data_IF_532441125307
#
_entry.id   IF_532441125307
#
_cell.length_a   1.000
_cell.length_b   1.000
_cell.length_c   1.000
_cell.angle_alpha   90.00
_cell.angle_beta   90.00
_cell.angle_gamma   90.00
#
_symmetry.space_group_name_H-M   'P 1'
#
loop_
_entity.id
_entity.type
_entity.pdbx_description
1 polymer ?
#
# COMPACT_ATOMS: atom_id res chain seq x y z
N UNK A 1 21.39 -72.55 -61.13
CA UNK A 1 22.12 -71.55 -60.37
C UNK A 1 20.36 -70.74 -59.51
N UNK A 2 20.44 -70.98 -57.87
CA UNK A 2 19.61 -70.27 -56.89
C UNK A 2 19.47 -69.02 -57.27
N UNK A 3 18.60 -68.36 -57.77
CA UNK A 3 18.15 -66.93 -57.47
C UNK A 3 17.79 -66.99 -55.90
N UNK A 4 18.82 -65.76 -55.15
CA UNK A 4 18.48 -65.15 -53.89
C UNK A 4 16.93 -64.42 -54.07
N UNK A 5 16.30 -64.91 -52.69
CA UNK A 5 14.71 -63.88 -52.60
C UNK A 5 15.74 -62.67 -52.30
N UNK A 6 14.91 -61.57 -53.45
CA UNK A 6 15.03 -60.30 -52.80
C UNK A 6 14.07 -60.55 -51.39
N UNK A 7 15.58 -59.92 -50.41
CA UNK A 7 15.13 -59.29 -49.07
C UNK A 7 13.89 -57.97 -49.76
N UNK A 8 12.53 -58.44 -48.91
CA UNK A 8 11.94 -57.24 -49.04
C UNK A 8 12.12 -56.38 -47.84
N UNK A 9 12.74 -55.56 -48.21
CA UNK A 9 12.62 -54.16 -47.47
C UNK A 9 11.37 -53.85 -46.95
N UNK A 10 11.12 -53.41 -45.89
CA UNK A 10 9.98 -52.97 -45.16
C UNK A 10 9.70 -52.22 -45.87
N UNK A 11 8.98 -51.36 -46.54
CA UNK A 11 8.42 -50.33 -46.63
C UNK A 11 7.58 -49.61 -45.74
N UNK A 12 8.93 -48.60 -45.07
CA UNK A 12 8.75 -47.39 -44.17
C UNK A 12 7.32 -46.55 -44.28
N UNK A 13 6.28 -46.86 -43.49
CA UNK A 13 5.07 -46.01 -43.69
C UNK A 13 5.82 -44.98 -42.62
N UNK A 14 5.50 -43.65 -42.91
CA UNK A 14 5.47 -42.33 -42.34
C UNK A 14 4.53 -42.34 -41.51
N UNK A 15 4.81 -41.73 -40.37
CA UNK A 15 3.70 -41.47 -39.39
C UNK A 15 2.62 -40.10 -39.92
N UNK A 16 1.18 -39.95 -39.50
CA UNK A 16 0.60 -39.23 -39.95
C UNK A 16 0.94 -37.68 -39.30
N UNK A 17 0.31 -36.57 -40.01
CA UNK A 17 1.00 -35.13 -39.46
C UNK A 17 -0.24 -34.62 -39.03
N UNK A 18 0.35 -33.37 -38.34
CA UNK A 18 -1.15 -32.83 -37.83
C UNK A 18 -0.70 -31.32 -37.72
N UNK A 19 -1.31 -30.49 -38.84
CA UNK A 19 -0.87 -29.12 -39.21
C UNK A 19 -1.39 -28.17 -37.78
N UNK A 20 -0.22 -28.11 -37.62
CA UNK A 20 -0.41 -26.36 -36.61
C UNK A 20 -0.16 -27.29 -35.37
N UNK A 21 0.62 -28.12 -35.18
CA UNK A 21 1.54 -28.50 -33.83
C UNK A 21 2.44 -27.53 -33.53
N UNK A 22 1.97 -27.10 -31.98
CA UNK A 22 3.10 -26.34 -31.09
C UNK A 22 4.51 -26.88 -30.47
N UNK A 23 5.07 -26.39 -30.92
CA UNK A 23 6.56 -26.78 -29.83
C UNK A 23 6.14 -26.67 -28.45
N UNK A 24 6.55 -27.87 -28.26
CA UNK A 24 6.07 -28.14 -26.62
C UNK A 24 7.71 -28.66 -25.77
N UNK A 25 8.34 -27.95 -24.78
CA UNK A 25 9.46 -28.75 -24.21
C UNK A 25 9.08 -29.21 -23.11
N UNK A 26 8.64 -30.79 -23.52
CA UNK A 26 8.21 -31.93 -22.99
C UNK A 26 9.21 -33.53 -23.51
N UNK A 27 10.18 -34.06 -22.35
CA UNK A 27 10.63 -34.75 -23.13
C UNK A 27 10.20 -36.43 -23.83
N UNK A 28 8.53 -36.55 -24.25
CA UNK A 28 8.54 -37.72 -23.79
C UNK A 28 7.28 -36.96 -25.10
N UNK A 29 6.81 -36.23 -25.71
CA UNK A 29 5.99 -35.37 -26.82
C UNK A 29 7.05 -34.71 -28.01
N UNK A 30 6.99 -35.33 -29.36
CA UNK A 30 7.11 -34.95 -30.48
C UNK A 30 6.64 -33.37 -30.73
N UNK A 31 5.71 -32.85 -30.09
CA UNK A 31 5.01 -31.75 -30.35
C UNK A 31 3.88 -31.63 -29.52
N UNK A 32 2.78 -30.24 -29.22
CA UNK A 32 1.67 -30.03 -28.43
C UNK A 32 0.25 -30.18 -29.44
N UNK A 33 -0.88 -30.73 -28.76
CA UNK A 33 -2.00 -30.38 -30.27
C UNK A 33 -3.14 -29.44 -29.08
N UNK A 34 -2.99 -27.86 -29.54
CA UNK A 34 -3.82 -27.45 -28.87
C UNK A 34 -5.48 -27.37 -29.01
N UNK A 35 -6.28 -26.59 -28.14
CA UNK A 35 -7.88 -27.01 -29.00
C UNK A 35 -8.05 -26.79 -29.73
N UNK A 36 -8.06 -25.49 -30.29
CA UNK A 36 -7.83 -25.01 -31.63
C UNK A 36 -8.00 -25.72 -32.83
N UNK A 37 -7.22 -26.45 -32.65
CA UNK A 37 -6.43 -27.80 -34.17
C UNK A 37 -8.21 -29.00 -34.09
N UNK A 38 -8.89 -28.94 -33.01
CA UNK A 38 -10.29 -29.84 -33.26
C UNK A 38 -11.12 -28.68 -33.84
N UNK A 39 -11.29 -29.30 -35.11
CA UNK A 39 -12.99 -28.79 -35.64
C UNK A 39 -13.85 -29.66 -35.68
N UNK A 40 -15.00 -29.19 -35.12
CA UNK A 40 -15.96 -29.51 -34.41
C UNK A 40 -15.74 -30.91 -33.70
N UNK A 41 -14.54 -30.61 -32.83
CA UNK A 41 -14.11 -32.10 -32.09
C UNK A 41 -13.83 -32.98 -32.91
N UNK A 42 -12.81 -33.19 -34.24
CA UNK A 42 -12.19 -33.55 -34.92
C UNK A 42 -11.02 -33.19 -34.93
N UNK A 43 -9.92 -33.86 -34.98
CA UNK A 43 -8.19 -33.62 -35.12
C UNK A 43 -8.33 -34.13 -36.66
N UNK A 44 -7.96 -32.91 -37.39
CA UNK A 44 -7.08 -33.59 -38.88
C UNK A 44 -6.00 -34.12 -39.01
N UNK A 45 -5.48 -35.45 -39.49
CA UNK A 45 -4.64 -36.40 -39.16
C UNK A 45 -4.21 -36.26 -40.86
N UNK A 46 -3.12 -35.51 -41.51
CA UNK A 46 -3.09 -35.48 -42.80
C UNK A 46 -1.82 -36.60 -42.98
N UNK A 47 -2.02 -37.74 -43.69
CA UNK A 47 -1.46 -39.09 -44.25
C UNK A 47 -0.81 -38.71 -45.64
N UNK A 48 0.06 -38.72 -45.70
CA UNK A 48 0.85 -38.78 -47.00
C UNK A 48 1.19 -40.17 -47.76
N UNK A 49 0.85 -40.61 -48.81
CA UNK A 49 0.67 -41.27 -49.45
C UNK A 49 1.99 -42.70 -49.33
N UNK A 50 1.30 -43.92 -48.84
CA UNK A 50 3.15 -44.93 -48.38
C UNK A 50 3.52 -45.18 -50.13
N UNK A 51 4.44 -45.39 -49.97
CA UNK A 51 4.93 -46.28 -51.58
C UNK A 51 4.05 -47.19 -51.99
N UNK A 52 3.80 -47.21 -53.33
CA UNK A 52 2.77 -48.09 -53.95
C UNK A 52 1.18 -48.56 -53.00
N UNK A 53 1.16 -47.19 -52.69
CA UNK A 53 -0.41 -47.22 -52.07
C UNK A 53 -0.98 -47.42 -53.61
N UNK A 54 -2.22 -48.41 -52.93
CA UNK A 54 -3.12 -49.35 -53.90
C UNK A 54 -4.52 -48.55 -53.72
N UNK A 55 -5.70 -48.99 -55.06
CA UNK A 55 -7.13 -48.81 -54.59
C UNK A 55 -7.53 -50.02 -53.75
N UNK A 56 -8.21 -49.92 -52.29
CA UNK A 56 -8.66 -50.80 -51.85
C UNK A 56 -7.34 -51.35 -50.53
N UNK A 57 -6.47 -50.41 -50.49
CA UNK A 57 -5.75 -50.56 -49.33
C UNK A 57 -6.57 -49.60 -48.29
N UNK A 58 -5.72 -50.40 -46.61
CA UNK A 58 -6.83 -49.09 -45.54
C UNK A 58 -6.15 -48.65 -44.80
N UNK A 59 -6.08 -47.60 -44.47
CA UNK A 59 -5.80 -47.22 -43.54
C UNK A 59 -6.25 -46.97 -42.48
N UNK A 60 -5.52 -47.75 -41.37
CA UNK A 60 -5.97 -47.41 -40.00
C UNK A 60 -5.60 -46.22 -38.61
N UNK A 61 -6.35 -46.05 -38.15
CA UNK A 61 -5.09 -44.68 -37.11
C UNK A 61 -5.61 -45.59 -35.62
N UNK A 62 -4.48 -46.42 -34.99
CA UNK A 62 -4.11 -46.84 -33.98
C UNK A 62 -3.85 -46.07 -32.72
N UNK A 63 -4.64 -45.88 -31.54
CA UNK A 63 -3.99 -45.27 -30.19
C UNK A 63 -3.34 -46.04 -29.21
N UNK A 64 -2.52 -45.11 -28.28
CA UNK A 64 -1.38 -46.07 -27.11
C UNK A 64 -0.92 -47.51 -27.90
N UNK A 65 -0.90 -48.19 -27.16
CA UNK A 65 -0.41 -49.75 -27.32
C UNK A 65 -1.56 -50.46 -28.16
N UNK A 66 -2.74 -50.13 -27.87
CA UNK A 66 -4.08 -51.04 -28.88
C UNK A 66 -3.31 -51.23 -30.48
N UNK A 67 -3.62 -52.34 -31.06
CA UNK A 67 -4.19 -52.91 -32.37
C UNK A 67 -5.40 -52.79 -32.96
N UNK A 68 -6.23 -52.40 -32.12
CA UNK A 68 -7.45 -52.05 -32.23
C UNK A 68 -7.76 -50.71 -33.03
N UNK A 69 -8.27 -50.58 -34.41
CA UNK A 69 -7.98 -49.58 -34.89
C UNK A 69 -9.50 -48.41 -34.81
N UNK A 70 -9.24 -47.24 -34.18
CA UNK A 70 -10.33 -46.50 -33.78
C UNK A 70 -10.91 -45.93 -34.77
N UNK A 71 -10.68 -46.04 -36.19
CA UNK A 71 -11.33 -44.88 -37.20
C UNK A 71 -9.95 -45.98 -38.57
N UNK A 72 -10.86 -45.26 -39.69
CA UNK A 72 -10.30 -46.62 -40.82
C UNK A 72 -10.85 -45.27 -42.25
N UNK A 73 -9.66 -45.29 -43.04
CA UNK A 73 -10.14 -44.93 -44.73
C UNK A 73 -9.75 -46.17 -45.66
N UNK A 74 -10.51 -46.99 -46.98
CA UNK A 74 -10.53 -47.57 -47.70
C UNK A 74 -10.21 -46.63 -48.63
N UNK A 75 -8.52 -46.64 -49.49
CA UNK A 75 -8.44 -45.82 -50.47
C UNK A 75 -9.20 -45.96 -51.83
N UNK A 76 -10.01 -45.47 -52.35
CA UNK A 76 -10.89 -45.53 -53.54
C UNK A 76 -10.20 -45.55 -54.46
N UNK A 77 -10.95 -46.20 -56.00
CA UNK A 77 -9.87 -46.16 -57.62
C UNK A 77 -9.90 -44.88 -57.59
N UNK A 78 -8.87 -44.22 -58.15
CA UNK A 78 -8.52 -42.41 -58.45
C UNK A 78 -7.89 -42.09 -57.08
N UNK A 79 -7.85 -42.42 -56.14
CA UNK A 79 -7.04 -41.84 -54.82
C UNK A 79 -5.93 -41.97 -54.75
N UNK A 80 -5.51 -42.53 -55.54
CA UNK A 80 -3.62 -43.94 -55.34
C UNK A 80 -2.99 -42.29 -55.80
N UNK A 81 -1.63 -42.65 -54.68
CA UNK A 81 -0.58 -41.93 -54.49
C UNK A 81 -0.78 -40.24 -54.03
N UNK A 82 -2.58 -39.78 -53.76
CA UNK A 82 -3.06 -38.65 -52.86
C UNK A 82 -3.16 -38.76 -51.79
N UNK A 83 -2.86 -37.91 -51.27
CA UNK A 83 -2.47 -37.37 -49.51
C UNK A 83 -4.12 -37.34 -49.56
N UNK A 84 -4.47 -37.54 -47.83
CA UNK A 84 -6.04 -37.49 -47.45
C UNK A 84 -6.12 -37.02 -46.07
N UNK A 85 -7.33 -37.06 -45.63
CA UNK A 85 -7.49 -36.36 -44.09
C UNK A 85 -8.16 -37.72 -43.31
N UNK A 86 -7.92 -37.89 -42.57
CA UNK A 86 -8.51 -38.69 -40.98
C UNK A 86 -8.38 -37.86 -40.00
N UNK A 87 -9.82 -37.75 -39.76
CA UNK A 87 -10.28 -37.21 -38.74
C UNK A 87 -10.48 -37.46 -37.39
N UNK A 88 -9.77 -37.36 -36.38
CA UNK A 88 -9.93 -38.12 -35.62
C UNK A 88 -10.85 -37.60 -34.23
N UNK A 89 -11.65 -38.21 -33.86
CA UNK A 89 -12.57 -37.51 -32.55
C UNK A 89 -11.69 -37.04 -31.36
N UNK A 90 -11.55 -36.07 -31.26
CA UNK A 90 -10.36 -35.63 -30.20
C UNK A 90 -11.27 -35.69 -28.64
N UNK A 91 -12.20 -36.25 -28.66
CA UNK A 91 -12.42 -37.68 -27.74
C UNK A 91 -11.99 -38.72 -26.87
N UNK A 92 -11.23 -39.30 -27.73
CA UNK A 92 -10.62 -40.60 -28.03
C UNK A 92 -9.34 -40.10 -27.32
N UNK A 93 -8.75 -38.89 -27.55
CA UNK A 93 -7.30 -37.96 -26.53
C UNK A 93 -7.83 -38.29 -25.59
N UNK A 94 -6.63 -38.73 -24.71
CA UNK A 94 -6.36 -38.46 -23.36
C UNK A 94 -5.92 -37.13 -22.83
N UNK A 95 -5.67 -36.95 -21.53
CA UNK A 95 -5.04 -35.08 -20.80
C UNK A 95 -3.49 -36.45 -20.79
N UNK A 96 -2.76 -35.39 -21.44
CA UNK A 96 -0.97 -35.84 -21.30
C UNK A 96 -0.88 -36.40 -22.75
N UNK A 97 0.20 -37.48 -22.59
CA UNK A 97 1.08 -38.24 -23.70
C UNK A 97 -0.07 -38.91 -24.33
N UNK A 98 -0.07 -38.42 -25.98
CA UNK A 98 -1.02 -39.67 -26.48
C UNK A 98 -0.28 -39.92 -27.89
N UNK A 99 -0.06 -41.31 -27.93
CA UNK A 99 0.84 -42.29 -29.01
C UNK A 99 -0.71 -42.32 -30.02
N UNK A 100 0.07 -41.96 -31.74
CA UNK A 100 -1.15 -41.96 -32.50
C UNK A 100 0.09 -42.71 -33.30
N UNK A 101 -0.37 -44.08 -34.45
CA UNK A 101 -0.07 -45.02 -35.14
C UNK A 101 -0.54 -44.99 -36.20
N UNK A 102 0.00 -44.80 -37.79
CA UNK A 102 -0.53 -45.21 -38.53
C UNK A 102 -0.33 -46.56 -39.03
N UNK A 103 -1.47 -47.28 -39.35
CA UNK A 103 -0.91 -48.54 -39.73
C UNK A 103 -1.81 -48.85 -41.24
N UNK A 104 -1.43 -49.81 -42.50
CA UNK A 104 -1.72 -49.78 -43.54
C UNK A 104 -1.52 -51.17 -43.45
N UNK A 105 -3.22 -51.56 -44.02
CA UNK A 105 -2.98 -53.02 -44.32
C UNK A 105 -3.52 -53.05 -46.30
N UNK A 106 -2.21 -53.56 -46.82
CA UNK A 106 -2.13 -53.66 -48.40
C UNK A 106 -3.56 -54.50 -49.03
N UNK A 107 -4.12 -54.26 -49.85
CA UNK A 107 -5.09 -55.01 -50.72
C UNK A 107 -4.30 -56.08 -51.18
N UNK A 108 -5.29 -57.47 -50.64
CA UNK A 108 -4.12 -58.82 -50.28
C UNK A 108 -3.86 -59.82 -49.54
N UNK A 109 -3.31 -57.89 -48.75
CA UNK A 109 -2.30 -58.51 -47.52
C UNK A 109 -3.42 -59.30 -45.74
N UNK A 110 -2.57 -59.68 -45.16
CA UNK A 110 -3.26 -60.05 -44.00
C UNK A 110 -2.85 -59.45 -42.52
N UNK A 111 -1.26 -59.37 -42.94
CA UNK A 111 -0.49 -58.28 -42.31
C UNK A 111 -0.56 -56.77 -42.46
N UNK A 112 -1.15 -55.88 -41.36
CA UNK A 112 -0.76 -54.38 -41.56
C UNK A 112 0.86 -53.88 -41.39
N UNK A 113 1.32 -53.20 -41.98
CA UNK A 113 2.22 -52.04 -41.47
C UNK A 113 2.06 -50.98 -40.87
N UNK A 114 3.33 -51.03 -39.95
CA UNK A 114 2.43 -50.02 -38.61
C UNK A 114 3.52 -48.79 -39.04
N UNK A 115 3.71 -47.82 -38.57
CA UNK A 115 4.25 -46.35 -38.60
C UNK A 115 5.25 -46.40 -37.44
N UNK A 116 6.03 -45.55 -37.60
CA UNK A 116 6.49 -44.97 -36.22
C UNK A 116 5.52 -44.50 -35.09
N UNK A 117 5.42 -44.11 -33.68
CA UNK A 117 4.58 -43.42 -33.42
C UNK A 117 4.65 -41.85 -33.47
N UNK A 118 3.84 -41.16 -33.30
CA UNK A 118 3.69 -39.56 -33.03
C UNK A 118 3.46 -39.63 -31.89
N UNK A 119 3.83 -39.26 -31.25
CA UNK A 119 3.85 -38.88 -29.79
C UNK A 119 3.24 -37.32 -29.25
N UNK A 120 2.11 -36.78 -28.89
CA UNK A 120 1.38 -35.65 -28.84
C UNK A 120 1.29 -35.17 -26.91
N UNK A 121 1.22 -33.97 -27.25
CA UNK A 121 0.52 -33.70 -26.04
C UNK A 121 -0.54 -33.36 -26.23
N UNK A 122 -1.57 -33.45 -25.08
CA UNK A 122 -2.93 -32.50 -25.04
C UNK A 122 -3.20 -32.81 -24.06
N UNK A 123 -4.12 -31.47 -23.57
CA UNK A 123 -4.74 -30.80 -22.67
C UNK A 123 -5.51 -30.77 -22.66
N UNK A 124 -6.58 -31.61 -22.09
CA UNK A 124 -8.64 -31.37 -21.92
C UNK A 124 -8.84 -31.59 -20.44
N UNK A 125 -9.49 -30.75 -19.49
CA UNK A 125 -10.08 -29.30 -19.88
C UNK A 125 -8.87 -28.49 -19.92
N UNK A 126 -8.77 -27.08 -20.74
CA UNK A 126 -8.20 -25.93 -20.47
C UNK A 126 -7.93 -25.31 -19.23
N UNK A 127 -6.89 -24.75 -18.41
CA UNK A 127 -6.89 -23.95 -17.47
C UNK A 127 -7.94 -23.10 -17.26
N UNK A 128 -8.69 -23.20 -16.32
CA UNK A 128 -9.71 -21.98 -15.84
C UNK A 128 -10.99 -22.98 -16.22
N UNK A 129 -10.61 -24.07 -16.81
CA UNK A 129 -12.15 -24.61 -17.56
C UNK A 129 -13.00 -24.08 -18.36
N UNK A 130 -14.02 -24.96 -19.26
CA UNK A 130 -15.18 -24.13 -20.03
C UNK A 130 -15.73 -23.46 -19.39
N UNK A 131 -16.41 -21.88 -19.61
CA UNK A 131 -16.89 -21.09 -19.94
C UNK A 131 -17.88 -20.61 -20.88
N UNK A 132 -18.91 -20.98 -20.94
CA UNK A 132 -19.75 -20.70 -22.14
C UNK A 132 -20.16 -18.97 -22.29
N UNK A 133 -20.23 -18.59 -21.32
CA UNK A 133 -20.63 -16.91 -21.18
C UNK A 133 -19.39 -16.25 -21.30
N UNK A 134 -19.56 -15.13 -21.88
CA UNK A 134 -18.51 -13.93 -22.35
C UNK A 134 -18.34 -13.10 -20.64
N UNK A 135 -17.09 -12.52 -20.51
CA UNK A 135 -16.91 -11.52 -19.36
C UNK A 135 -16.22 -12.04 -18.37
N UNK A 136 -16.04 -12.04 -17.24
CA UNK A 136 -15.37 -12.54 -15.77
C UNK A 136 -15.05 -14.08 -15.81
N UNK A 137 -13.95 -14.93 -16.00
CA UNK A 137 -14.21 -16.67 -15.15
C UNK A 137 -14.57 -16.60 -14.14
N UNK A 138 -15.63 -17.16 -13.98
CA UNK A 138 -15.96 -17.73 -12.44
C UNK A 138 -15.00 -18.34 -11.08
N UNK A 139 -13.99 -19.38 -12.57
CA UNK A 139 -13.26 -20.13 -11.57
C UNK A 139 -11.64 -19.79 -11.72
N UNK A 140 -11.61 -18.71 -11.91
CA UNK A 140 -10.32 -18.15 -11.31
C UNK A 140 -10.50 -16.78 -10.27
N UNK A 141 -9.80 -17.56 -9.20
CA UNK A 141 -9.58 -16.49 -8.17
C UNK A 141 -8.56 -16.04 -7.52
N UNK A 142 -8.41 -14.55 -7.00
CA UNK A 142 -7.52 -14.33 -7.20
C UNK A 142 -7.82 -13.72 -5.58
N UNK A 143 -7.10 -14.05 -4.19
CA UNK A 143 -7.27 -13.66 -2.71
C UNK A 143 -5.99 -12.74 -2.75
N UNK A 144 -6.03 -11.53 -1.64
CA UNK A 144 -5.12 -10.68 -1.06
C UNK A 144 -5.11 -10.70 0.40
N UNK A 145 -4.39 -10.54 1.14
CA UNK A 145 -4.65 -10.21 2.35
C UNK A 145 -5.45 -9.27 2.96
N UNK A 146 -6.47 -9.52 4.23
CA UNK A 146 -7.58 -8.74 4.55
C UNK A 146 -7.13 -7.02 4.61
N UNK A 147 -6.01 -7.08 5.48
CA UNK A 147 -5.62 -5.80 5.95
C UNK A 147 -4.79 -5.10 4.47
N UNK A 148 -5.12 -5.64 3.40
CA UNK A 148 -4.74 -5.14 2.37
C UNK A 148 -6.17 -4.94 1.32
N UNK A 149 -6.91 -5.75 2.09
CA UNK A 149 -8.59 -4.83 1.12
C UNK A 149 -9.25 -4.23 2.30
N UNK A 150 -8.94 -4.47 3.27
CA UNK A 150 -9.54 -2.91 4.43
C UNK A 150 -8.91 -2.16 4.57
N UNK A 151 -7.44 -1.39 3.89
CA UNK A 151 -7.20 -0.52 4.53
C UNK A 151 -6.04 0.37 3.01
N UNK A 152 -5.98 -0.78 2.35
CA UNK A 152 -4.71 -0.44 0.82
C UNK A 152 -3.36 -0.44 0.80
N UNK A 153 -2.72 -0.31 0.01
CA UNK A 153 -1.58 -0.32 -0.11
C UNK A 153 -0.76 0.86 -0.01
N UNK A 154 -0.11 1.49 1.32
CA UNK A 154 0.83 2.21 1.19
C UNK A 154 2.07 2.20 1.20
N UNK A 155 3.25 2.86 1.10
CA UNK A 155 4.28 2.75 0.69
C UNK A 155 4.89 1.60 1.37
N UNK A 156 4.84 1.22 2.93
CA UNK A 156 5.70 0.72 3.67
C UNK A 156 5.04 -1.05 3.31
N UNK A 157 3.50 -0.91 3.28
CA UNK A 157 3.63 -2.15 2.41
C UNK A 157 3.45 -2.62 1.15
N UNK A 158 3.61 -2.16 0.32
CA UNK A 158 4.35 -2.09 -0.95
C UNK A 158 6.33 -2.47 -0.63
N UNK A 159 6.90 -1.89 0.58
CA UNK A 159 8.22 -2.19 0.35
C UNK A 159 8.11 -3.57 1.31
N UNK A 160 7.58 -3.85 1.94
CA UNK A 160 7.54 -5.21 2.56
C UNK A 160 7.02 -6.51 1.73
N UNK A 161 5.85 -6.24 1.03
CA UNK A 161 5.56 -6.95 -0.38
C UNK A 161 4.36 -6.98 -0.25
N UNK A 162 3.23 -7.30 -0.99
CA UNK A 162 2.00 -7.87 -1.13
C UNK A 162 1.64 -9.05 -1.62
N UNK A 163 1.29 -10.09 -0.98
CA UNK A 163 1.16 -11.69 -1.33
C UNK A 163 -0.36 -11.54 -2.17
N UNK A 164 -0.48 -11.96 -3.37
CA UNK A 164 -1.80 -12.47 -4.14
C UNK A 164 -1.96 -13.76 -3.98
N UNK A 165 -2.71 -14.62 -4.00
CA UNK A 165 -2.75 -15.79 -3.92
C UNK A 165 -3.65 -16.24 -5.49
N UNK A 166 -3.36 -16.92 -6.16
CA UNK A 166 -3.92 -16.95 -7.17
C UNK A 166 -4.23 -18.78 -7.34
N UNK A 167 -5.89 -18.78 -7.79
CA UNK A 167 -6.48 -20.63 -7.70
C UNK A 167 -7.02 -20.07 -9.16
N UNK A 168 -6.89 -21.86 -9.51
CA UNK A 168 -8.00 -21.70 -10.85
C UNK A 168 -7.64 -23.29 -11.08
N UNK A 169 -8.78 -24.30 -11.72
CA UNK A 169 -8.49 -25.49 -12.02
C UNK A 169 -7.95 -25.95 -13.34
N UNK A 170 -7.20 -26.99 -13.22
CA UNK A 170 -6.87 -27.95 -13.70
C UNK A 170 -5.38 -26.72 -14.17
N UNK A 171 -4.79 -26.28 -13.03
CA UNK A 171 -3.15 -26.24 -12.93
C UNK A 171 -2.71 -27.26 -13.34
N UNK A 172 -1.63 -27.02 -13.93
CA UNK A 172 -0.22 -27.61 -14.53
C UNK A 172 0.72 -26.82 -14.08
N UNK A 173 1.73 -27.70 -13.97
CA UNK A 173 3.39 -27.04 -14.29
C UNK A 173 3.88 -26.59 -15.49
N UNK A 174 4.42 -25.53 -15.86
CA UNK A 174 4.86 -24.30 -16.94
C UNK A 174 3.12 -23.63 -17.56
N UNK A 175 2.28 -23.90 -16.87
CA UNK A 175 1.16 -23.11 -17.45
C UNK A 175 1.81 -21.34 -16.61
N UNK A 176 1.31 -20.47 -17.88
CA UNK A 176 1.82 -19.03 -17.86
C UNK A 176 0.70 -17.85 -17.08
N UNK A 177 0.76 -18.03 -15.67
CA UNK A 177 0.11 -16.91 -15.13
C UNK A 177 0.41 -15.37 -15.79
N UNK A 178 -0.46 -14.48 -16.63
CA UNK A 178 -0.25 -13.29 -16.47
C UNK A 178 -1.27 -12.33 -15.43
N UNK A 179 -0.21 -11.85 -15.26
CA UNK A 179 -1.30 -10.90 -13.80
C UNK A 179 -1.44 -9.69 -14.51
N UNK A 180 -2.22 -8.86 -14.59
CA UNK A 180 -3.07 -7.45 -15.18
C UNK A 180 -2.74 -6.47 -13.84
N UNK A 181 -1.97 -5.34 -13.85
CA UNK A 181 -1.54 -4.44 -12.79
C UNK A 181 -2.14 -3.48 -12.96
N UNK A 182 -3.58 -3.03 -13.30
CA UNK A 182 -3.66 -1.38 -13.35
C UNK A 182 -3.18 -1.48 -15.01
N UNK A 183 -3.81 -2.01 -15.77
CA UNK A 183 -3.12 -2.12 -17.33
C UNK A 183 -1.46 -2.72 -17.47
N UNK A 184 -0.72 -2.81 -16.25
CA UNK A 184 0.76 -3.34 -16.66
C UNK A 184 0.62 -5.07 -16.07
N UNK A 185 1.08 -5.73 -17.33
CA UNK A 185 1.21 -7.17 -17.05
C UNK A 185 2.32 -7.93 -16.87
N UNK A 186 2.36 -8.74 -15.67
CA UNK A 186 3.59 -9.43 -15.07
C UNK A 186 3.52 -10.74 -15.48
N UNK A 187 4.35 -11.80 -16.31
CA UNK A 187 3.75 -12.84 -16.81
C UNK A 187 4.73 -14.05 -15.91
N UNK A 188 4.49 -14.98 -15.38
CA UNK A 188 5.67 -15.66 -15.05
C UNK A 188 4.79 -17.41 -14.65
N UNK A 189 5.90 -18.39 -15.24
CA UNK A 189 5.54 -19.90 -15.07
C UNK A 189 4.70 -20.14 -13.95
N UNK A 190 4.21 -21.43 -13.58
CA UNK A 190 3.58 -22.43 -12.70
C UNK A 190 4.85 -22.80 -12.46
N UNK A 191 5.20 -23.10 -11.33
CA UNK A 191 6.36 -24.17 -10.80
C UNK A 191 5.23 -25.65 -10.16
N UNK A 192 6.20 -26.60 -10.19
CA UNK A 192 5.48 -27.99 -10.38
C UNK A 192 5.21 -27.73 -8.92
N UNK A 193 5.67 -27.42 -7.29
CA UNK A 193 4.97 -27.68 -6.15
C UNK A 193 3.74 -26.79 -6.07
N UNK A 194 3.31 -26.04 -7.25
CA UNK A 194 2.12 -24.71 -7.18
C UNK A 194 1.35 -25.62 -7.70
N UNK A 195 1.70 -26.49 -8.98
CA UNK A 195 0.54 -27.31 -9.08
C UNK A 195 0.34 -28.13 -8.87
N UNK A 196 1.06 -28.88 -7.72
CA UNK A 196 0.51 -30.12 -7.08
C UNK A 196 -0.27 -29.05 -5.75
N UNK A 197 -0.01 -28.38 -4.97
CA UNK A 197 -0.73 -27.49 -4.64
C UNK A 197 -2.28 -27.10 -4.81
N UNK A 198 -2.94 -26.94 -6.00
CA UNK A 198 -3.62 -25.91 -7.30
C UNK A 198 -3.67 -24.78 -6.97
N UNK A 199 -2.38 -23.95 -6.30
CA UNK A 199 -2.30 -22.25 -6.16
C UNK A 199 -0.98 -21.96 -6.19
N UNK A 200 -1.20 -20.84 -6.29
CA UNK A 200 0.44 -20.06 -6.60
C UNK A 200 0.19 -18.45 -5.80
N UNK A 201 0.90 -18.10 -5.33
CA UNK A 201 1.84 -16.82 -4.44
C UNK A 201 2.71 -15.92 -5.58
N UNK A 202 1.73 -14.41 -6.32
CA UNK A 202 2.63 -13.63 -6.56
C UNK A 202 2.94 -12.11 -5.17
N UNK A 203 4.09 -12.13 -5.24
CA UNK A 203 4.71 -11.13 -4.32
C UNK A 203 4.60 -9.41 -5.36
N UNK A 204 4.02 -8.80 -5.05
CA UNK A 204 3.83 -7.56 -5.44
C UNK A 204 5.04 -6.90 -4.31
N UNK A 205 5.81 -5.38 -5.07
CA UNK A 205 6.89 -4.57 -4.35
C UNK A 205 6.17 -3.39 -5.15
N UNK A 206 6.89 -2.23 -4.42
CA UNK A 206 6.68 -0.86 -4.79
C UNK A 206 6.70 -0.83 -6.36
N UNK A 207 7.87 -1.06 -7.27
CA UNK A 207 7.52 -0.84 -8.66
C UNK A 207 6.63 -1.18 -9.17
N UNK A 208 5.99 -2.29 -8.44
CA UNK A 208 4.59 -2.93 -9.38
C UNK A 208 3.76 -2.39 -9.22
N UNK A 209 3.46 -1.46 -8.23
CA UNK A 209 2.47 -0.32 -7.87
C UNK A 209 3.02 1.06 -8.39
N UNK A 210 2.67 1.13 -10.09
CA UNK A 210 3.25 1.81 -10.83
C UNK A 210 2.58 3.31 -10.74
N UNK A 211 1.19 3.45 -10.37
CA UNK A 211 0.73 4.81 -10.14
C UNK A 211 0.09 4.55 -8.40
N UNK A 212 -0.47 5.83 -8.50
CA UNK A 212 -1.99 5.85 -7.04
C UNK A 212 -2.73 5.47 -7.52
N UNK A 213 -3.54 4.95 -7.28
CA UNK A 213 -5.09 4.65 -7.99
C UNK A 213 -6.02 3.93 -6.17
N UNK A 214 -7.12 4.61 -6.26
CA UNK A 214 -8.07 4.57 -5.58
C UNK A 214 -8.94 3.03 -5.18
N UNK A 215 -8.75 2.75 -6.65
CA UNK A 215 -9.20 1.07 -7.27
C UNK A 215 -8.18 0.77 -8.08
N UNK A 216 -7.00 0.92 -8.06
CA UNK A 216 -5.71 -0.05 -8.33
C UNK A 216 -6.91 -1.32 -9.22
N UNK A 217 -6.17 -1.96 -10.45
CA UNK A 217 -7.42 -2.91 -10.88
C UNK A 217 -6.35 -4.12 -11.14
N UNK A 218 -6.78 -5.26 -9.73
CA UNK A 218 -5.88 -6.42 -10.13
C UNK A 218 -6.89 -7.77 -10.91
N UNK A 219 -6.39 -8.40 -12.13
CA UNK A 219 -7.02 -9.52 -12.71
C UNK A 219 -5.81 -10.10 -12.63
N UNK A 220 -6.16 -11.81 -13.57
CA UNK A 220 -4.98 -12.63 -14.07
C UNK A 220 -5.94 -13.34 -15.13
N UNK A 221 -5.19 -13.73 -15.92
CA UNK A 221 -5.36 -14.84 -17.03
C UNK A 221 -4.18 -15.91 -16.90
N UNK A 222 -4.63 -17.06 -17.56
CA UNK A 222 -3.63 -18.28 -17.73
C UNK A 222 -3.54 -18.70 -19.18
N UNK A 223 -2.20 -19.22 -19.70
CA UNK A 223 -2.15 -20.00 -20.86
C UNK A 223 -1.51 -21.30 -20.65
N UNK A 224 -1.51 -22.46 -21.24
CA UNK A 224 -1.37 -23.73 -20.66
C UNK A 224 0.02 -23.70 -21.77
N UNK A 225 0.75 -24.74 -21.55
CA UNK A 225 2.18 -25.06 -22.48
C UNK A 225 1.29 -24.90 -24.07
N UNK A 226 0.09 -25.88 -24.45
CA UNK A 226 -0.13 -25.42 -25.75
C UNK A 226 -0.81 -24.43 -25.97
N UNK A 227 -0.53 -23.04 -25.74
CA UNK A 227 -1.28 -21.68 -25.60
C UNK A 227 -2.90 -21.92 -25.48
N UNK A 228 -3.63 -23.02 -25.14
CA UNK A 228 -4.97 -23.05 -24.66
C UNK A 228 -5.33 -21.39 -23.24
N UNK A 229 -5.87 -20.81 -23.60
CA UNK A 229 -5.90 -20.18 -22.47
C UNK A 229 -6.87 -19.77 -21.63
N UNK A 230 -7.28 -19.25 -20.58
CA UNK A 230 -8.00 -19.60 -19.30
C UNK A 230 -9.48 -19.58 -19.49
N UNK A 231 -9.77 -19.58 -20.93
CA UNK A 231 -11.68 -19.88 -21.05
C UNK A 231 -11.48 -19.28 -22.24
N UNK A 232 -12.42 -19.92 -23.29
CA UNK A 232 -12.76 -19.43 -24.59
C UNK A 232 -13.38 -18.30 -25.16
N UNK A 233 -14.52 -17.51 -24.05
CA UNK A 233 -15.04 -16.30 -24.35
C UNK A 233 -14.36 -15.61 -22.40
N UNK A 234 -14.70 -16.33 -21.48
CA UNK A 234 -13.76 -15.27 -20.27
C UNK A 234 -12.81 -16.08 -19.72
N UNK A 235 -11.74 -15.18 -20.52
CA UNK A 235 -10.16 -15.07 -20.31
C UNK A 235 -9.78 -14.74 -18.80
N UNK A 236 -10.27 -13.98 -18.62
CA UNK A 236 -9.36 -12.77 -17.21
C UNK A 236 -10.43 -13.28 -15.77
N UNK A 237 -9.43 -13.39 -14.52
CA UNK A 237 -10.60 -13.12 -13.52
C UNK A 237 -11.35 -12.05 -13.28
N UNK A 238 -12.14 -12.34 -12.42
CA UNK A 238 -13.13 -10.82 -11.89
C UNK A 238 -11.80 -10.30 -11.37
N UNK A 239 -12.16 -8.39 -11.70
CA UNK A 239 -10.93 -7.36 -11.41
C UNK A 239 -11.38 -7.29 -9.71
N UNK A 240 -10.12 -7.52 -9.01
CA UNK A 240 -10.25 -6.54 -7.60
C UNK A 240 -9.66 -5.70 -7.53
N UNK A 241 -10.58 -4.26 -6.78
CA UNK A 241 -10.04 -3.16 -7.17
C UNK A 241 -9.50 -2.97 -5.54
N UNK A 242 -8.40 -2.37 -5.10
CA UNK A 242 -7.95 -2.09 -4.18
C UNK A 242 -7.39 -0.68 -4.07
N UNK A 243 -7.12 0.03 -3.02
CA UNK A 243 -6.38 1.44 -2.94
C UNK A 243 -5.07 1.25 -3.01
N UNK A 244 -4.68 1.86 -3.84
CA UNK A 244 -3.16 2.27 -4.01
C UNK A 244 -2.93 3.70 -3.68
N UNK A 245 -1.99 3.80 -2.30
CA UNK A 245 -2.00 5.25 -1.82
C UNK A 245 -0.16 5.43 -1.80
N UNK A 246 0.59 4.86 -2.10
CA UNK A 246 2.27 5.02 -2.25
C UNK A 246 2.75 6.30 -2.71
N UNK A 247 2.11 7.26 -2.66
CA UNK A 247 2.60 8.58 -3.24
C UNK A 247 1.28 9.39 -2.71
N UNK A 248 0.91 9.08 -1.97
CA UNK A 248 -0.04 9.90 -0.93
C UNK A 248 0.64 10.13 0.10
N UNK A 249 0.69 11.79 0.46
CA UNK A 249 1.16 12.85 0.67
C UNK A 249 2.36 12.70 1.95
N UNK A 250 3.76 12.84 1.46
CA UNK A 250 4.06 13.03 2.06
C UNK A 250 4.09 14.50 3.09
N UNK A 251 3.56 14.30 4.33
CA UNK A 251 3.90 15.31 5.53
C UNK A 251 4.62 16.23 5.24
N UNK A 252 4.94 17.47 4.76
CA UNK A 252 5.83 18.15 5.17
C UNK A 252 5.46 19.07 6.41
N UNK A 253 5.41 19.08 7.36
CA UNK A 253 5.36 19.56 8.25
C UNK A 253 6.13 20.57 8.94
N UNK A 254 6.29 21.70 8.19
CA UNK A 254 7.16 22.99 8.28
C UNK A 254 6.79 23.21 9.79
N UNK A 255 7.39 24.44 10.41
CA UNK A 255 7.39 24.79 11.70
C UNK A 255 6.25 26.05 11.55
N UNK A 256 5.17 25.92 13.07
CA UNK A 256 4.36 26.96 12.96
C UNK A 256 4.60 28.68 13.09
N UNK A 257 3.31 29.60 12.80
CA UNK A 257 4.01 30.93 12.63
C UNK A 257 3.21 31.57 14.00
N UNK A 258 3.96 32.33 14.55
CA UNK A 258 3.61 32.65 15.49
C UNK A 258 2.96 34.25 14.97
N UNK A 259 2.31 34.46 14.93
CA UNK A 259 1.58 36.26 14.42
C UNK A 259 2.10 37.42 15.31
N UNK A 260 2.65 37.43 16.42
CA UNK A 260 3.03 38.32 17.27
C UNK A 260 4.77 38.73 17.43
N UNK A 261 5.03 37.21 16.62
CA UNK A 261 6.54 37.29 16.55
C UNK A 261 7.16 38.25 14.96
N UNK A 262 6.99 39.22 15.44
CA UNK A 262 7.36 40.57 14.13
C UNK A 262 9.04 40.57 14.17
N UNK A 263 9.39 40.21 15.02
CA UNK A 263 11.03 40.34 14.48
C UNK A 263 11.55 39.41 14.18
N UNK A 264 12.90 39.43 13.77
CA UNK A 264 13.79 38.09 13.06
C UNK A 264 13.35 37.05 12.09
N UNK A 265 12.31 37.67 11.22
CA UNK A 265 11.63 36.70 10.44
C UNK A 265 10.98 35.67 11.27
N UNK A 266 9.56 35.84 12.32
CA UNK A 266 8.52 35.15 12.82
C UNK A 266 9.22 34.82 14.12
N UNK A 267 10.96 35.05 14.47
CA UNK A 267 11.22 34.21 15.49
C UNK A 267 11.77 35.04 16.53
N UNK A 268 10.86 36.27 16.63
CA UNK A 268 10.82 36.90 18.03
C UNK A 268 9.75 37.83 18.30
N UNK A 269 9.15 37.29 19.37
CA UNK A 269 7.93 38.11 19.70
C UNK A 269 8.48 39.59 20.91
N UNK A 270 8.27 40.31 20.49
CA UNK A 270 8.38 41.69 21.55
C UNK A 270 7.48 42.08 21.97
N UNK A 271 7.54 41.48 23.43
CA UNK A 271 6.72 41.40 24.48
C UNK A 271 5.66 42.80 24.76
N UNK A 272 7.06 44.17 24.60
CA UNK A 272 6.25 45.29 25.03
C UNK A 272 5.44 45.84 23.40
N UNK A 273 6.03 45.96 22.96
CA UNK A 273 5.28 45.82 21.29
C UNK A 273 4.26 45.58 20.84
N UNK A 274 4.09 43.98 20.92
CA UNK A 274 3.61 42.98 20.00
C UNK A 274 2.29 42.49 20.98
N UNK A 275 2.70 42.53 21.95
CA UNK A 275 1.95 40.79 23.05
C UNK A 275 1.55 41.99 24.00
N UNK A 276 1.81 43.08 24.85
CA UNK A 276 2.07 43.92 25.82
C UNK A 276 0.38 43.63 26.45
N UNK A 277 -1.07 43.62 25.96
CA UNK A 277 -1.90 43.76 26.14
C UNK A 277 -2.81 42.33 25.96
N UNK A 278 -2.43 41.90 24.46
CA UNK A 278 -2.60 40.59 23.85
C UNK A 278 -2.96 39.43 24.88
N UNK A 279 -4.35 38.63 25.08
CA UNK A 279 -4.46 37.33 25.78
C UNK A 279 -4.30 36.04 25.38
N UNK A 280 -3.94 36.58 23.86
CA UNK A 280 -3.78 35.06 23.51
C UNK A 280 -2.23 35.75 22.54
N UNK A 281 -0.88 34.81 22.06
CA UNK A 281 -0.43 34.73 20.75
C UNK A 281 -1.44 33.49 20.24
N UNK A 282 -1.26 34.03 18.64
CA UNK A 282 -2.45 33.53 17.75
C UNK A 282 -1.23 32.64 16.83
N UNK A 283 -1.15 31.14 17.09
CA UNK A 283 -0.40 30.60 15.78
C UNK A 283 -1.08 30.11 14.49
N UNK A 284 -0.42 30.33 13.58
CA UNK A 284 -0.88 29.54 12.19
C UNK A 284 -0.34 28.21 12.11
N UNK A 285 -1.36 27.71 11.72
CA UNK A 285 -0.52 26.26 10.75
C UNK A 285 -0.89 26.10 9.66
N UNK A 286 -0.08 25.87 9.25
CA UNK A 286 -0.50 24.89 7.59
C UNK A 286 0.33 23.96 7.55
N UNK A 287 0.32 23.01 6.36
CA UNK A 287 1.54 22.48 5.71
C UNK A 287 0.68 21.26 4.20
N UNK A 288 2.01 20.77 3.55
CA UNK A 288 2.17 20.15 2.58
C UNK A 288 1.30 19.22 2.58
N UNK A 289 0.50 18.73 1.78
CA UNK A 289 -0.35 17.41 2.57
C UNK A 289 -1.39 17.51 3.34
N UNK A 290 -2.10 18.96 3.67
CA UNK A 290 -2.99 19.00 4.28
C UNK A 290 -4.58 18.56 3.13
N UNK A 291 -5.20 17.92 3.98
CA UNK A 291 -6.55 17.37 3.55
C UNK A 291 -7.87 17.09 4.73
N UNK A 292 -8.88 16.84 4.43
CA UNK A 292 -10.07 17.17 5.14
C UNK A 292 -9.59 16.02 6.34
N UNK A 293 -10.49 16.09 7.69
CA UNK A 293 -10.43 14.98 8.43
C UNK A 293 -8.90 14.58 9.20
N UNK A 294 -8.05 15.35 8.61
CA UNK A 294 -6.45 15.12 9.86
C UNK A 294 -7.06 16.51 10.80
N UNK A 295 -6.19 15.55 11.86
CA UNK A 295 -6.85 16.48 13.30
C UNK A 295 -5.35 17.14 13.37
N UNK A 296 -4.71 18.44 14.26
CA UNK A 296 -3.50 19.29 14.64
C UNK A 296 -4.15 19.36 15.75
N UNK A 297 -3.10 19.22 16.41
CA UNK A 297 -2.40 20.17 18.29
C UNK A 297 -1.19 20.61 18.06
N UNK A 298 -2.02 21.61 18.56
CA UNK A 298 -0.47 22.60 18.90
C UNK A 298 -0.08 22.30 20.07
N UNK A 299 1.62 22.69 20.29
CA UNK A 299 2.00 22.78 22.04
C UNK A 299 3.12 24.27 21.86
N UNK A 300 3.04 24.23 23.12
CA UNK A 300 3.81 25.48 23.26
C UNK A 300 4.64 25.20 24.63
N UNK A 301 5.79 24.75 24.13
CA UNK A 301 7.23 24.32 24.98
C UNK A 301 7.88 25.78 25.98
N UNK A 302 7.50 25.75 26.77
CA UNK A 302 8.04 27.53 27.29
C UNK A 302 9.30 26.41 28.67
N UNK A 303 9.58 27.57 29.21
CA UNK A 303 10.87 27.52 30.06
C UNK A 303 10.74 26.14 30.83
N UNK A 304 9.45 25.93 31.93
CA UNK A 304 9.15 25.38 32.82
C UNK A 304 8.25 24.31 32.67
N UNK A 305 7.03 24.85 31.64
CA UNK A 305 5.66 23.80 31.49
C UNK A 305 5.66 23.76 29.81
N UNK A 306 4.89 22.68 29.62
CA UNK A 306 4.18 22.67 28.55
C UNK A 306 2.58 23.19 27.92
N UNK A 307 1.90 23.70 27.46
CA UNK A 307 1.12 23.89 27.10
C UNK A 307 0.92 23.14 25.68
N UNK A 308 -0.67 22.63 26.08
CA UNK A 308 -1.28 21.98 24.55
C UNK A 308 -2.57 22.46 24.65
N UNK A 309 -2.36 22.31 23.26
CA UNK A 309 -4.04 23.05 22.93
C UNK A 309 -4.83 21.39 22.70
N UNK A 310 -6.74 22.10 22.05
CA UNK A 310 -6.94 21.06 22.03
C UNK A 310 -7.01 20.69 20.39
N UNK A 311 -7.14 19.87 20.01
CA UNK A 311 -6.95 19.32 18.50
C UNK A 311 -8.07 19.92 17.94
N UNK A 312 -7.89 20.53 16.21
CA UNK A 312 -8.63 20.91 15.67
C UNK A 312 -8.53 20.32 14.16
N UNK A 313 -9.37 20.24 13.76
CA UNK A 313 -9.81 19.11 12.47
C UNK A 313 -9.62 19.97 11.06
N UNK A 314 -8.95 19.63 10.40
CA UNK A 314 -9.00 20.15 8.70
C UNK A 314 -10.25 20.18 8.08
N UNK A 315 -10.52 20.92 7.55
CA UNK A 315 -11.85 20.66 6.63
C UNK A 315 -11.50 20.96 5.31
N UNK A 316 -10.67 21.59 4.92
CA UNK A 316 -10.20 21.59 3.63
C UNK A 316 -9.03 21.75 3.04
N UNK A 317 -8.28 21.02 1.90
CA UNK A 317 -7.16 21.10 1.55
C UNK A 317 -6.53 22.47 1.45
N UNK A 318 -4.90 22.55 1.94
CA UNK A 318 -4.76 23.90 2.02
C UNK A 318 -5.09 24.61 3.28
N UNK A 319 -5.95 24.28 4.04
CA UNK A 319 -6.39 24.83 5.18
C UNK A 319 -5.44 25.40 6.22
N UNK A 320 -5.24 26.77 6.13
CA UNK A 320 -4.49 27.51 6.95
C UNK A 320 -5.42 27.19 8.79
N UNK A 321 -4.74 26.34 9.84
CA UNK A 321 -5.26 26.51 10.94
C UNK A 321 -5.14 27.55 12.13
N UNK A 322 -5.59 27.48 13.17
CA UNK A 322 -5.34 29.12 14.06
C UNK A 322 -5.37 29.09 15.80
N UNK A 323 -4.31 28.65 16.12
CA UNK A 323 -4.42 28.45 17.52
C UNK A 323 -4.38 29.53 18.56
N UNK A 324 -5.25 29.49 19.23
CA UNK A 324 -4.84 30.47 20.69
C UNK A 324 -3.55 29.86 22.09
N UNK A 325 -2.83 30.78 22.02
CA UNK A 325 -1.58 30.26 23.41
C UNK A 325 -2.19 31.54 23.97
N UNK A 326 -2.53 30.69 25.77
CA UNK A 326 -2.83 31.38 26.61
C UNK A 326 -1.80 32.57 26.81
N UNK A 327 -1.57 33.96 27.45
CA UNK A 327 -1.06 35.14 27.72
C UNK A 327 -0.16 34.27 29.09
N UNK A 328 -0.51 33.60 29.78
CA UNK A 328 0.63 33.86 30.74
C UNK A 328 1.59 32.08 30.24
N UNK A 329 1.62 31.81 29.10
CA UNK A 329 2.16 30.76 28.79
C UNK A 329 3.16 31.57 28.08
N UNK A 330 3.10 33.00 27.16
CA UNK A 330 4.42 33.84 27.30
C UNK A 330 4.58 34.45 27.92
N UNK A 331 4.03 34.63 29.18
CA UNK A 331 4.80 35.92 29.90
C UNK A 331 5.32 35.12 31.00
N UNK A 332 5.55 33.56 30.85
CA UNK A 332 6.29 32.63 31.39
C UNK A 332 7.85 32.66 30.97
N UNK A 333 7.90 33.20 29.68
CA UNK A 333 8.95 33.40 28.78
C UNK A 333 9.22 34.54 28.54
N UNK A 334 9.19 35.47 29.08
CA UNK A 334 9.73 36.34 28.74
C UNK A 334 11.21 36.91 28.99
N UNK A 335 11.97 37.53 28.16
CA UNK A 335 13.29 37.31 28.71
C UNK A 335 14.20 35.95 28.06
N UNK A 336 14.02 34.44 28.08
CA UNK A 336 13.90 33.50 27.24
C UNK A 336 13.41 33.16 26.30
N UNK A 337 12.36 32.49 25.86
CA UNK A 337 11.46 32.09 24.62
C UNK A 337 11.06 30.87 25.01
N UNK A 338 10.50 29.92 23.64
CA UNK A 338 9.93 29.17 23.64
C UNK A 338 9.86 28.20 22.38
N UNK A 339 9.49 26.45 22.98
CA UNK A 339 9.14 25.89 21.18
C UNK A 339 8.34 26.24 21.06
N UNK A 340 7.75 25.96 19.48
CA UNK A 340 6.46 25.97 19.30
C UNK A 340 6.55 24.78 18.29
N UNK A 341 5.74 23.60 18.43
CA UNK A 341 5.78 22.47 17.44
C UNK A 341 4.08 22.04 17.39
N UNK A 342 3.76 21.25 16.44
CA UNK A 342 2.25 20.85 16.25
C UNK A 342 2.43 19.35 15.95
N UNK A 343 1.49 18.67 16.19
CA UNK A 343 1.32 17.38 15.41
C UNK A 343 0.11 16.92 14.59
N UNK A 344 -0.16 15.96 13.32
CA UNK A 344 -0.73 15.94 12.31
C UNK A 344 -1.01 14.50 12.85
N UNK A 345 -2.24 14.22 12.75
CA UNK A 345 -2.74 12.42 12.86
C UNK A 345 -3.61 12.52 11.64
N UNK A 346 -3.54 11.51 10.97
CA UNK A 346 -4.45 11.58 9.50
C UNK A 346 -5.78 10.39 10.31
N UNK A 347 -6.92 10.77 9.43
CA UNK A 347 -8.58 10.42 9.88
C UNK A 347 -7.90 9.06 9.84
N UNK A 348 -9.14 8.43 11.32
CA UNK A 348 -8.90 7.36 11.66
C UNK A 348 -7.81 6.71 12.32
N UNK A 349 -6.14 7.26 12.01
CA UNK A 349 -5.34 7.22 12.57
C UNK A 349 -5.35 7.30 14.00
N UNK A 350 -3.75 6.65 14.82
CA UNK A 350 -3.70 7.00 15.92
C UNK A 350 -2.38 7.54 16.62
N UNK A 351 -1.36 7.64 15.11
CA UNK A 351 -0.48 7.91 15.74
C UNK A 351 -0.27 9.43 15.51
N UNK A 352 0.40 10.66 16.11
CA UNK A 352 0.28 11.81 15.99
C UNK A 352 1.94 11.77 15.37
N UNK A 353 2.13 12.78 14.07
CA UNK A 353 3.37 12.70 13.52
C UNK A 353 3.48 14.15 13.92
N UNK A 354 5.12 14.42 14.23
CA UNK A 354 5.08 15.44 14.63
C UNK A 354 5.87 16.87 13.35
N UNK A 355 5.62 18.28 13.74
CA UNK A 355 6.00 19.26 12.59
C UNK A 355 7.75 19.47 13.29
N UNK A 356 8.25 20.74 12.30
CA UNK A 356 9.66 21.21 12.36
C UNK A 356 9.36 22.07 14.00
N UNK A 357 10.20 22.34 14.41
CA UNK A 357 10.19 23.11 15.85
C UNK A 357 10.39 24.43 15.62
N UNK A 358 9.55 25.82 15.94
CA UNK A 358 9.34 26.94 16.12
C UNK A 358 10.26 27.73 17.30
N UNK A 359 11.79 27.78 17.12
CA UNK A 359 12.24 28.32 18.42
C UNK A 359 12.03 29.98 18.43
N UNK A 360 11.37 30.47 19.19
CA UNK A 360 10.95 31.47 19.72
C UNK A 360 11.51 32.01 20.41
N UNK A 361 12.01 33.69 20.63
CA UNK A 361 12.36 34.42 21.81
C UNK A 361 11.50 35.67 21.97
N UNK A 362 11.28 35.28 23.34
CA UNK A 362 10.39 36.80 23.89
C UNK A 362 11.35 37.73 24.55
N UNK A 363 11.31 38.84 23.43
CA UNK A 363 11.99 39.89 24.51
C UNK A 363 12.10 40.23 26.18
N UNK A 364 13.20 40.71 26.50
CA UNK A 364 13.32 41.28 28.13
C UNK A 364 12.10 42.59 28.11
N UNK A 365 11.96 42.71 28.92
CA UNK A 365 11.63 43.80 29.69
C UNK A 365 12.50 44.42 31.16
N UNK A 366 11.90 45.83 30.96
CA UNK A 366 13.43 46.79 31.96
C UNK A 366 13.70 46.03 33.05
N UNK A 367 12.77 45.03 33.65
CA UNK A 367 13.32 44.85 34.63
C UNK A 367 13.39 42.55 34.79
N UNK A 368 14.25 41.88 34.53
CA UNK A 368 13.88 40.28 34.51
C UNK A 368 13.59 40.35 36.50
N UNK A 369 12.40 39.74 36.12
CA UNK A 369 11.87 39.66 37.37
C UNK A 369 11.68 37.87 37.39
N UNK A 370 12.30 36.83 38.40
CA UNK A 370 12.63 35.38 38.19
C UNK A 370 10.99 35.25 39.07
N UNK A 371 11.16 33.74 38.60
CA UNK A 371 9.69 33.40 39.47
C UNK A 371 10.13 33.13 40.85
N UNK A 372 8.72 33.36 41.79
CA UNK A 372 9.04 33.98 42.79
C UNK A 372 9.02 32.69 43.81
N UNK A 373 9.11 32.56 45.41
CA UNK A 373 8.99 31.26 46.21
C UNK A 373 7.85 31.56 46.69
N UNK A 374 7.13 30.18 47.31
CA UNK A 374 6.61 30.02 48.41
C UNK A 374 7.07 29.54 49.37
N UNK A 375 7.00 30.54 51.02
CA UNK A 375 7.26 29.65 51.94
C UNK A 375 6.25 28.59 52.46
N UNK A 376 7.00 27.56 53.31
CA UNK A 376 6.34 25.83 53.54
C UNK A 376 4.74 26.17 53.46
N UNK A 377 4.26 27.11 54.75
CA UNK A 377 2.68 27.08 55.03
C UNK A 377 1.98 27.66 53.29
N UNK A 378 3.00 28.19 52.73
CA UNK A 378 2.15 28.30 51.12
C UNK A 378 1.31 30.35 51.32
N UNK A 379 1.93 30.99 52.43
CA UNK A 379 0.70 31.75 52.92
C UNK A 379 1.76 33.16 52.35
N UNK A 380 3.33 33.18 52.29
CA UNK A 380 4.01 34.13 51.74
C UNK A 380 4.80 33.90 50.53
N UNK A 381 4.38 35.02 49.39
CA UNK A 381 4.81 34.78 48.22
C UNK A 381 6.23 36.05 48.34
N UNK A 382 7.25 35.31 47.98
CA UNK A 382 8.32 35.88 48.04
C UNK A 382 9.16 36.24 46.58
N UNK A 383 8.62 37.73 46.44
CA UNK A 383 8.59 38.29 45.11
C UNK A 383 10.44 38.87 44.89
N UNK A 384 11.11 38.73 44.12
CA UNK A 384 12.47 38.50 43.99
C UNK A 384 12.73 39.98 42.70
N UNK A 385 13.69 41.11 43.28
CA UNK A 385 13.52 42.38 42.42
C UNK A 385 15.16 42.83 42.07
N UNK A 386 15.41 43.17 41.58
CA UNK A 386 16.96 44.49 41.59
C UNK A 386 16.67 45.61 42.99
N UNK A 387 17.66 46.20 43.41
CA UNK A 387 17.50 47.31 43.86
C UNK A 387 16.82 48.42 43.45
N UNK A 388 15.60 48.85 43.60
CA UNK A 388 15.07 49.90 43.26
C UNK A 388 15.09 51.24 43.71
N UNK A 389 15.51 52.71 43.23
CA UNK A 389 15.58 53.94 43.41
C UNK A 389 14.56 54.74 43.53
N UNK A 390 13.80 54.44 42.41
CA UNK A 390 12.22 55.43 42.01
C UNK A 390 11.22 54.65 42.93
N UNK A 391 9.97 55.08 43.12
CA UNK A 391 8.74 54.61 43.89
C UNK A 391 7.83 53.73 43.24
N UNK A 392 7.73 52.43 43.70
CA UNK A 392 7.62 51.38 42.78
C UNK A 392 6.18 50.52 43.57
N UNK A 393 5.51 49.90 42.92
CA UNK A 393 4.46 48.85 43.38
C UNK A 393 4.41 47.29 43.10
N UNK A 394 4.23 46.21 44.26
CA UNK A 394 4.37 45.29 43.57
C UNK A 394 2.72 44.41 43.88
N UNK A 395 2.45 44.04 42.87
CA UNK A 395 1.18 43.36 42.88
C UNK A 395 0.90 41.87 42.31
N UNK A 396 0.96 40.91 43.35
CA UNK A 396 0.46 39.68 42.99
C UNK A 396 -1.00 39.13 42.17
N UNK A 397 -0.57 38.09 41.59
CA UNK A 397 -1.44 38.00 40.23
C UNK A 397 -1.81 36.30 40.67
N UNK A 398 -2.39 35.63 41.34
CA UNK A 398 -3.14 34.19 41.81
C UNK A 398 -4.15 33.33 40.79
N UNK A 399 -3.58 32.67 40.06
CA UNK A 399 -4.11 31.97 38.86
C UNK A 399 -4.44 30.55 39.41
N UNK A 400 -5.86 30.06 39.48
CA UNK A 400 -6.24 28.66 40.17
C UNK A 400 -7.63 28.38 39.80
N UNK A 401 -8.57 27.92 40.39
CA UNK A 401 -10.10 28.15 40.20
C UNK A 401 -10.48 29.61 39.67
N UNK A 402 -10.22 30.25 40.39
CA UNK A 402 -10.69 31.61 40.27
C UNK A 402 -9.42 32.55 39.67
N UNK A 403 -9.30 33.06 39.24
CA UNK A 403 -7.94 34.08 39.26
C UNK A 403 -8.44 35.45 40.08
N UNK A 404 -7.30 36.03 40.90
CA UNK A 404 -7.33 36.94 41.70
C UNK A 404 -6.24 37.69 41.76
N UNK A 405 -6.06 39.04 41.74
CA UNK A 405 -5.34 39.66 41.92
C UNK A 405 -5.50 40.48 43.12
N UNK A 406 -3.83 40.46 43.84
CA UNK A 406 -3.71 41.24 45.18
C UNK A 406 -3.78 42.91 45.40
N UNK A 407 -3.72 43.48 46.24
CA UNK A 407 -3.73 44.93 46.66
C UNK A 407 -2.34 45.26 45.96
N UNK A 408 -2.18 46.54 45.31
CA UNK A 408 -0.90 46.96 44.83
C UNK A 408 -0.04 47.38 46.50
N UNK A 409 1.31 46.78 46.79
CA UNK A 409 1.90 47.02 48.07
C UNK A 409 3.28 47.89 47.55
N UNK A 410 3.24 48.95 48.33
CA UNK A 410 4.46 49.91 48.01
C UNK A 410 5.65 49.36 48.52
N UNK A 411 6.80 49.56 47.66
CA UNK A 411 8.12 48.81 48.10
C UNK A 411 9.36 49.08 48.47
N UNK A 412 9.66 48.63 49.68
CA UNK A 412 10.84 49.75 50.21
C UNK A 412 12.23 49.89 49.23
N UNK A 413 12.77 50.85 49.06
CA UNK A 413 13.72 51.62 48.58
C UNK A 413 14.76 50.99 48.83
N UNK A 414 15.85 50.74 48.17
CA UNK A 414 17.17 49.78 48.51
C UNK A 414 17.17 48.19 48.65
N UNK A 415 16.00 47.60 49.10
CA UNK A 415 15.65 45.81 49.29
C UNK A 415 15.75 45.67 47.94
N UNK A 416 16.15 43.76 47.75
CA UNK A 416 15.83 42.95 46.62
C UNK A 416 14.76 42.04 46.64
N UNK A 417 13.79 41.93 47.25
CA UNK A 417 12.52 41.45 47.94
C UNK A 417 11.66 42.28 48.30
N UNK A 418 10.81 41.23 47.76
CA UNK A 418 9.24 41.98 48.63
C UNK A 418 8.24 41.08 49.25
N UNK A 419 7.83 40.74 50.55
CA UNK A 419 6.66 39.92 50.91
C UNK A 419 5.35 40.36 50.26
N UNK A 420 5.06 39.61 50.01
CA UNK A 420 2.96 39.23 49.40
C UNK A 420 2.52 38.33 50.06
N UNK A 421 1.48 38.56 51.19
CA UNK A 421 0.62 37.52 51.54
C UNK A 421 -0.25 37.04 50.70
N UNK A 422 -0.55 35.48 51.05
CA UNK A 422 -1.01 34.85 50.43
C UNK A 422 -2.61 34.28 50.62
N UNK A 423 -3.37 34.96 50.99
CA UNK A 423 -4.96 34.37 50.99
C UNK A 423 -4.80 33.08 51.37
N UNK A 424 -5.25 32.83 52.73
CA UNK A 424 -5.21 31.32 53.10
C UNK A 424 -6.98 30.97 52.14
N UNK A 425 -7.65 31.63 52.50
CA UNK A 425 -8.73 31.05 51.51
C UNK A 425 -8.63 30.69 49.80
N UNK A 426 -8.09 31.03 49.62
CA UNK A 426 -7.20 30.85 48.24
C UNK A 426 -6.43 29.68 48.07
N UNK A 427 -5.60 29.44 49.04
CA UNK A 427 -5.24 28.02 49.23
C UNK A 427 -6.04 26.89 49.12
N UNK A 428 -6.78 27.28 50.48
CA UNK A 428 -8.02 26.11 50.54
C UNK A 428 -8.22 26.05 49.39
N UNK A 429 -9.26 26.80 48.62
CA UNK A 429 -10.07 26.92 47.51
C UNK A 429 -9.45 25.64 46.25
N UNK A 430 -8.33 25.88 46.00
CA UNK A 430 -6.99 25.10 44.94
C UNK A 430 -6.27 24.35 45.44
N UNK A 431 -7.04 23.46 46.76
CA UNK A 431 -6.55 22.50 47.26
C UNK A 431 -6.31 21.29 46.41
N UNK A 432 -4.83 20.67 45.99
CA UNK A 432 -4.31 19.56 45.27
C UNK A 432 -4.38 19.89 43.62
N UNK A 433 -4.96 21.04 43.19
CA UNK A 433 -4.95 21.62 42.22
C UNK A 433 -3.79 22.18 41.62
N UNK A 434 -3.51 22.09 40.05
CA UNK A 434 -2.70 22.69 39.49
C UNK A 434 -2.90 24.07 40.13
N UNK A 435 -1.78 25.44 40.64
CA UNK A 435 -2.00 26.81 40.28
C UNK A 435 -0.89 27.09 39.73
N UNK A 436 -0.79 28.56 39.10
CA UNK A 436 0.30 29.35 38.79
C UNK A 436 0.01 30.70 39.89
N UNK A 437 1.21 31.51 40.43
CA UNK A 437 1.45 32.50 40.62
C UNK A 437 2.55 33.45 39.67
N UNK A 438 2.14 34.34 39.73
CA UNK A 438 3.18 35.89 39.57
C UNK A 438 3.09 36.91 40.18
N UNK A 439 3.74 37.92 39.81
CA UNK A 439 3.68 39.69 40.41
C UNK A 439 4.24 40.11 39.44
N UNK A 440 3.61 41.59 39.30
CA UNK A 440 3.70 42.57 38.61
C UNK A 440 4.68 43.87 39.31
N UNK A 441 5.36 44.42 38.83
CA UNK A 441 6.10 45.66 39.43
C UNK A 441 6.22 46.85 38.08
N UNK A 442 5.21 48.03 39.00
CA UNK A 442 4.52 49.20 38.72
C UNK A 442 5.95 50.48 39.15
N UNK A 443 6.12 51.03 38.05
CA UNK A 443 7.21 51.84 39.34
C UNK A 443 5.67 53.69 38.72
N UNK A 444 5.68 54.17 39.97
CA UNK A 444 4.69 54.93 40.13
C UNK A 444 4.96 56.37 39.50
N UNK A 445 3.81 57.29 39.41
CA UNK A 445 3.99 58.44 38.70
C UNK A 445 4.52 58.48 37.23
N UNK A 446 4.69 57.24 36.43
CA UNK A 446 5.45 57.38 35.30
C UNK A 446 4.29 56.69 34.56
N UNK A 447 4.36 56.49 33.33
CA UNK A 447 3.65 55.90 32.41
C UNK A 447 4.57 54.53 31.98
N UNK A 448 4.98 54.30 32.05
CA UNK A 448 6.11 53.06 32.34
C UNK A 448 5.31 51.59 31.91
N UNK A 449 5.15 50.91 31.16
CA UNK A 449 4.70 49.33 31.64
C UNK A 449 4.97 48.78 32.52
N UNK A 450 4.08 48.08 32.85
CA UNK A 450 3.74 47.13 34.32
C UNK A 450 5.07 46.21 33.55
N UNK A 451 5.85 45.69 34.78
CA UNK A 451 6.66 44.53 34.53
C UNK A 451 6.68 42.92 35.13
N UNK A 452 6.31 41.90 34.68
CA UNK A 452 5.91 40.84 35.22
C UNK A 452 7.02 39.91 35.21
N UNK A 453 7.01 39.13 36.59
CA UNK A 453 7.68 38.03 37.23
C UNK A 453 7.16 36.84 36.13
N UNK A 454 7.99 36.15 35.48
CA UNK A 454 7.91 34.70 35.53
C UNK A 454 6.73 33.83 36.30
N UNK A 455 6.38 32.74 36.10
CA UNK A 455 5.32 31.86 36.77
C UNK A 455 6.35 31.00 37.82
N UNK A 456 5.22 31.07 38.99
CA UNK A 456 5.67 29.96 39.99
C UNK A 456 4.56 28.31 39.44
N UNK A 457 4.49 27.50 39.16
CA UNK A 457 3.81 26.60 38.94
C UNK A 457 4.05 25.29 40.03
N UNK A 458 2.77 24.98 40.88
CA UNK A 458 2.59 24.14 41.65
C UNK A 458 1.44 23.52 41.89
N UNK A 459 1.32 22.55 42.35
CA UNK A 459 0.03 21.44 43.09
C UNK A 459 -0.56 22.49 44.59
N UNK A 460 -1.66 23.18 45.28
CA UNK A 460 -1.34 23.97 45.80
C UNK A 460 -1.71 23.21 47.24
#
# INVERSE_FOLDING_TARGET
MTSQPLDSEIVKIDPVIIVGMVAVDHPAAHGGVPLRLLNNGLLPLLVEPWTQQAAYDDARILLGTSDVPVMNKTIQQGEEGEPFTLNLPGALLSNGINRIRLSVLRVGQTIPETSQPLNVLFHRPQPGGEVSTPGDNPNLTLGLPADVIANGVDAAAANRGVILTIHYPYMRENDVITLDRDSQELSRPVSAAEAAAGSADIILRTADFWQDNPRFALRFRVTDLLGNSSGPQAIWSRTTYIDVHIRQPTLDLIKPKVLEARELNGQRLNFENDFYDAQFANVEVDYVGSAPGQTVKLYWIGRNATWGSEPQTVSFAGQTLRFQVPRNEVVDCIGTGAEVTYTVRLPGGTTDIPSKDLDLTVTPQKHMLREPTLDASKTNLRAYHPPLFTPHKARMALFGVTTRYGEEIPMTAGTSQTDLAVPPAWIAENRGKPIMINWTLRETGTNTPIVFSWFLRLTA
#
